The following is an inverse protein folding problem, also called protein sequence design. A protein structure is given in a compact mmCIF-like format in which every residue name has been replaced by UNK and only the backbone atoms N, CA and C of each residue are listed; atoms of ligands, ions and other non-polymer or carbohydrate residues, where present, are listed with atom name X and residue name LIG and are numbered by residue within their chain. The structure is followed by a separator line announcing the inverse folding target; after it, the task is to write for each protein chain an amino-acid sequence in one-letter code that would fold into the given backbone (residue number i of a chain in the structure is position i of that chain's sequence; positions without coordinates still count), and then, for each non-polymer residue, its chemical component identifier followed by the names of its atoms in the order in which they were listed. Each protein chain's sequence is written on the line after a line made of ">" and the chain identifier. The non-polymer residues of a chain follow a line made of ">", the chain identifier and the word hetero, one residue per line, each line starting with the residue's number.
data_IF_666905034382
#
_entry.id   IF_666905034382
#
_cell.length_a   1.000
_cell.length_b   1.000
_cell.length_c   1.000
_cell.angle_alpha   90.00
_cell.angle_beta   90.00
_cell.angle_gamma   90.00
#
_symmetry.space_group_name_H-M   'P 1'
#
loop_
_entity.id
_entity.type
_entity.pdbx_description
1 polymer ?
#
# COMPACT_ATOMS: atom_id res chain seq x y z
N UNK A 1 14.17 -16.78 -7.69
CA UNK A 1 14.04 -15.47 -7.18
C UNK A 1 13.49 -16.56 -6.03
N UNK A 2 14.25 -16.99 -4.84
CA UNK A 2 13.53 -17.26 -3.68
C UNK A 2 12.00 -16.25 -3.38
N UNK A 3 10.54 -16.74 -3.88
CA UNK A 3 9.59 -16.10 -2.83
C UNK A 3 9.85 -15.97 -1.78
N UNK A 4 9.69 -14.95 -1.31
CA UNK A 4 9.69 -14.62 0.83
C UNK A 4 8.38 -15.12 1.08
N UNK A 5 8.82 -16.69 1.22
CA UNK A 5 7.80 -17.61 2.64
C UNK A 5 6.74 -17.20 3.47
N UNK A 6 7.23 -16.04 4.10
CA UNK A 6 6.52 -15.29 5.08
C UNK A 6 5.71 -14.27 4.15
N UNK A 7 5.95 -13.57 3.48
CA UNK A 7 5.08 -12.20 3.12
C UNK A 7 3.83 -12.84 2.49
N UNK A 8 3.72 -13.66 2.22
CA UNK A 8 2.08 -14.55 1.61
C UNK A 8 1.43 -14.47 3.07
N UNK A 9 1.95 -15.16 4.04
CA UNK A 9 1.71 -15.70 5.55
C UNK A 9 1.22 -14.07 6.13
N UNK A 10 2.19 -13.30 5.91
CA UNK A 10 1.82 -12.08 6.96
C UNK A 10 0.88 -11.38 6.60
N UNK A 11 0.12 -11.35 4.81
CA UNK A 11 -0.40 -10.84 4.49
C UNK A 11 -1.92 -11.64 4.60
N UNK A 12 -2.24 -12.53 5.21
CA UNK A 12 -3.41 -12.93 5.56
C UNK A 12 -4.45 -12.11 6.80
N UNK A 13 -5.40 -12.36 5.76
CA UNK A 13 -6.43 -11.48 7.03
C UNK A 13 -6.37 -11.74 8.35
N UNK A 14 -6.68 -11.00 9.04
CA UNK A 14 -6.77 -11.40 10.68
C UNK A 14 -8.54 -11.85 10.78
N UNK A 15 -8.76 -12.66 12.06
CA UNK A 15 -10.26 -12.70 12.61
C UNK A 15 -11.24 -11.53 12.46
N UNK A 16 -11.96 -11.30 12.35
CA UNK A 16 -12.86 -9.95 12.55
C UNK A 16 -12.91 -9.23 14.13
N UNK A 17 -12.58 -10.44 14.96
CA UNK A 17 -12.45 -10.42 16.68
C UNK A 17 -10.76 -9.21 16.63
N UNK A 18 -10.06 -9.40 15.91
CA UNK A 18 -8.30 -8.83 15.96
C UNK A 18 -8.68 -7.04 15.47
N UNK A 19 -9.45 -7.15 14.70
CA UNK A 19 -9.26 -5.76 14.10
C UNK A 19 -10.86 -4.90 14.70
N UNK A 20 -9.98 -3.94 15.02
CA UNK A 20 -10.79 -2.61 15.65
C UNK A 20 -11.15 -1.44 14.95
N UNK A 21 -12.26 -0.76 15.31
CA UNK A 21 -12.25 0.40 14.44
C UNK A 21 -11.85 1.84 15.42
N UNK A 22 -11.89 2.96 14.66
CA UNK A 22 -11.39 4.03 15.17
C UNK A 22 -12.49 4.88 14.33
N UNK A 23 -12.34 6.45 15.17
CA UNK A 23 -12.96 7.35 14.42
C UNK A 23 -12.05 8.06 14.41
N UNK A 24 -12.12 8.53 12.84
CA UNK A 24 -10.98 9.35 11.94
C UNK A 24 -11.34 10.86 12.14
N UNK A 25 -13.29 11.12 12.43
CA UNK A 25 -13.52 12.59 11.89
C UNK A 25 -14.40 11.82 12.77
N UNK A 26 -15.43 13.01 13.38
CA UNK A 26 -16.68 13.09 14.41
C UNK A 26 -17.18 14.62 13.53
N UNK A 27 -18.37 14.32 13.20
CA UNK A 27 -19.66 15.30 13.21
C UNK A 27 -20.12 15.82 14.91
N UNK A 28 -19.95 16.55 15.67
CA UNK A 28 -20.23 16.52 16.97
C UNK A 28 -22.01 16.95 16.93
N UNK A 29 -22.06 17.64 16.14
CA UNK A 29 -23.71 18.06 15.86
C UNK A 29 -24.85 17.10 15.41
N UNK A 30 -24.55 16.07 14.47
CA UNK A 30 -25.02 14.91 13.66
C UNK A 30 -24.78 14.11 14.72
N UNK A 31 -23.84 13.62 15.92
CA UNK A 31 -23.46 12.22 16.03
C UNK A 31 -23.10 11.14 15.43
N UNK A 32 -22.64 12.02 14.21
CA UNK A 32 -21.68 10.82 12.99
C UNK A 32 -20.36 11.12 13.06
N UNK A 33 -19.62 10.09 12.38
CA UNK A 33 -18.25 10.01 12.50
C UNK A 33 -17.90 8.90 11.19
N UNK A 34 -16.57 9.31 10.73
CA UNK A 34 -15.87 8.24 9.93
C UNK A 34 -14.91 7.56 10.47
N UNK A 35 -15.57 6.21 10.69
CA UNK A 35 -14.48 5.09 11.21
C UNK A 35 -13.83 4.56 9.94
N UNK A 36 -12.85 4.03 10.46
CA UNK A 36 -11.64 3.45 9.57
C UNK A 36 -10.80 2.15 10.26
N UNK A 37 -10.96 1.22 9.76
CA UNK A 37 -10.66 0.08 10.26
C UNK A 37 -8.72 -0.38 11.16
N UNK A 38 -8.34 -0.87 11.99
CA UNK A 38 -6.90 -1.35 12.29
C UNK A 38 -6.78 -2.08 12.97
N UNK A 39 -5.75 -2.62 13.19
CA UNK A 39 -5.03 -3.75 13.99
C UNK A 39 -4.15 -3.07 15.19
N UNK A 40 -3.89 -3.72 16.61
CA UNK A 40 -3.74 -3.10 17.74
C UNK A 40 -2.53 -4.27 17.24
N UNK A 41 -1.15 -3.41 18.55
CA UNK A 41 0.54 -3.81 18.02
C UNK A 41 0.23 -5.44 18.47
N UNK A 42 -1.04 -5.63 19.51
CA UNK A 42 -0.30 -7.09 20.26
C UNK A 42 -0.62 -8.40 19.00
N UNK A 43 -1.90 -7.78 18.17
CA UNK A 43 -2.49 -8.58 17.00
C UNK A 43 -1.38 -8.94 15.78
N UNK A 44 -0.40 -7.87 15.95
CA UNK A 44 0.59 -7.79 15.10
C UNK A 44 1.55 -8.54 15.64
N UNK A 45 2.31 -8.54 16.82
CA UNK A 45 3.16 -9.26 17.45
C UNK A 45 2.97 -10.67 17.51
N UNK A 46 1.65 -10.95 17.52
CA UNK A 46 1.05 -12.50 18.26
C UNK A 46 1.25 -13.04 16.49
N UNK A 47 1.18 -12.03 15.21
CA UNK A 47 1.06 -12.50 14.22
C UNK A 47 2.66 -12.76 13.51
N UNK A 48 3.52 -12.07 14.01
CA UNK A 48 5.22 -11.95 13.89
C UNK A 48 5.38 -13.55 14.69
N UNK A 49 5.17 -13.86 16.01
CA UNK A 49 5.18 -15.06 16.89
C UNK A 49 4.55 -16.04 16.01
N UNK A 50 3.58 -16.05 15.30
CA UNK A 50 2.95 -17.45 14.18
C UNK A 50 3.61 -17.87 13.29
N UNK A 51 4.37 -16.81 12.46
CA UNK A 51 4.55 -17.36 11.49
C UNK A 51 5.94 -16.77 11.43
N UNK A 52 6.96 -16.48 12.21
CA UNK A 52 8.36 -16.37 12.03
C UNK A 52 9.10 -17.16 13.02
N UNK A 53 8.02 -17.32 14.69
CA UNK A 53 8.50 -17.63 15.65
C UNK A 53 9.12 -16.26 16.78
N UNK A 54 9.11 -16.86 17.78
CA UNK A 54 9.55 -15.78 18.54
C UNK A 54 10.80 -15.37 18.87
N UNK A 55 11.49 -16.17 18.31
CA UNK A 55 13.04 -15.71 18.50
C UNK A 55 13.32 -15.10 17.01
N UNK A 56 12.81 -15.30 16.24
CA UNK A 56 13.37 -14.84 14.57
C UNK A 56 12.49 -13.96 14.40
N UNK A 57 12.35 -12.80 15.01
CA UNK A 57 11.74 -11.11 15.01
C UNK A 57 12.11 -10.56 16.18
N UNK A 58 12.72 -9.14 16.20
CA UNK A 58 13.02 -8.24 16.69
C UNK A 58 12.43 -6.82 16.37
N UNK A 59 12.36 -5.90 17.45
CA UNK A 59 11.65 -4.58 16.94
C UNK A 59 13.43 -3.35 17.57
N UNK A 60 13.60 -2.67 17.03
CA UNK A 60 13.88 -1.35 17.14
C UNK A 60 13.11 0.04 17.28
N UNK A 61 13.58 1.05 18.38
CA UNK A 61 13.23 2.08 18.27
C UNK A 61 14.20 3.02 18.43
N UNK A 62 14.14 4.34 17.50
CA UNK A 62 14.72 5.28 17.73
C UNK A 62 13.97 6.52 17.70
N UNK A 63 14.18 7.43 18.35
CA UNK A 63 13.69 9.26 18.53
C UNK A 63 13.99 9.94 16.86
N UNK A 64 12.83 10.46 16.60
CA UNK A 64 13.43 11.33 15.75
C UNK A 64 13.06 12.57 15.88
N UNK A 65 13.50 13.64 15.77
CA UNK A 65 13.46 14.72 16.04
C UNK A 65 13.30 16.19 14.58
N UNK A 66 11.94 16.44 14.39
CA UNK A 66 12.79 17.71 12.94
C UNK A 66 11.57 18.89 13.10
N UNK A 67 11.70 19.72 12.42
CA UNK A 67 10.60 20.69 12.55
C UNK A 67 9.28 20.79 11.64
N UNK A 68 8.43 21.42 12.06
CA UNK A 68 7.45 21.62 10.68
C UNK A 68 7.51 22.84 9.92
N UNK A 69 6.68 23.42 9.30
CA UNK A 69 6.61 24.65 8.45
C UNK A 69 6.64 25.49 9.06
N UNK A 70 6.07 25.82 9.95
CA UNK A 70 6.02 26.94 11.18
C UNK A 70 6.91 26.81 12.11
N UNK A 71 7.92 26.34 11.91
CA UNK A 71 9.19 26.24 12.93
C UNK A 71 9.04 25.01 14.20
N UNK A 72 7.72 24.61 14.55
CA UNK A 72 7.83 24.02 15.65
C UNK A 72 8.28 22.44 15.62
N UNK A 73 8.76 22.45 16.95
CA UNK A 73 9.33 21.17 17.30
C UNK A 73 8.37 19.82 16.92
N UNK A 74 8.91 19.13 15.71
CA UNK A 74 7.82 17.69 15.62
C UNK A 74 8.99 16.34 16.56
N UNK A 75 8.33 15.91 17.08
CA UNK A 75 9.01 14.78 17.78
C UNK A 75 8.36 13.34 17.21
N UNK A 76 8.74 12.48 16.46
CA UNK A 76 8.39 11.15 16.50
C UNK A 76 9.39 9.54 16.88
N UNK A 77 8.81 8.65 16.47
CA UNK A 77 8.98 6.94 16.52
C UNK A 77 9.28 6.80 15.58
N UNK A 78 10.66 6.28 15.41
CA UNK A 78 11.10 5.28 14.15
C UNK A 78 11.28 3.85 14.84
N UNK A 79 10.30 3.00 14.13
CA UNK A 79 10.38 1.36 14.28
C UNK A 79 10.96 0.91 13.38
N UNK A 80 11.69 -0.39 13.48
CA UNK A 80 12.54 -1.24 13.09
C UNK A 80 12.20 -2.55 13.06
N UNK A 81 11.56 -3.06 12.59
CA UNK A 81 11.26 -5.06 12.87
C UNK A 81 12.45 -5.39 11.55
N UNK A 82 12.89 -6.32 12.08
CA UNK A 82 14.20 -6.90 11.47
C UNK A 82 13.34 -8.76 12.07
N UNK A 83 13.62 -9.20 10.60
CA UNK A 83 13.32 -11.00 10.30
C UNK A 83 14.57 -11.64 9.92
N UNK A 84 14.58 -12.43 10.85
CA UNK A 84 15.83 -13.44 10.37
C UNK A 84 15.63 -14.17 9.57
N UNK A 85 16.31 -13.81 8.31
CA UNK A 85 16.29 -14.97 6.93
C UNK A 85 17.47 -15.61 7.25
N UNK A 86 16.68 -17.04 7.39
CA UNK A 86 17.37 -18.26 7.24
C UNK A 86 18.88 -18.77 5.87
N UNK A 87 17.75 -18.17 4.84
CA UNK A 87 18.56 -18.44 3.35
C UNK A 87 20.04 -17.88 3.27
N UNK A 88 19.77 -16.05 3.78
CA UNK A 88 21.15 -14.77 3.59
C UNK A 88 21.51 -15.08 4.78
N UNK A 89 20.75 -15.92 6.05
CA UNK A 89 21.53 -15.64 7.62
C UNK A 89 21.75 -14.57 7.91
N UNK A 90 21.10 -13.59 7.80
CA UNK A 90 20.95 -12.05 8.23
C UNK A 90 19.55 -11.39 9.05
N UNK A 91 19.61 -10.61 9.23
CA UNK A 91 18.55 -9.63 9.88
C UNK A 91 18.35 -8.95 8.96
N UNK A 92 17.09 -9.10 8.15
CA UNK A 92 16.46 -8.21 7.17
C UNK A 92 15.75 -7.19 7.90
N UNK A 93 15.70 -5.73 8.04
CA UNK A 93 14.87 -5.00 8.58
C UNK A 93 13.86 -4.05 7.62
N UNK A 94 13.22 -3.67 8.16
CA UNK A 94 11.78 -2.13 7.87
C UNK A 94 11.76 -1.43 8.29
N UNK A 95 11.95 -0.26 8.14
CA UNK A 95 11.96 1.25 9.04
C UNK A 95 10.17 1.58 8.77
N UNK A 96 9.72 2.27 9.82
CA UNK A 96 8.41 3.12 9.43
C UNK A 96 8.45 4.20 10.75
N UNK A 97 7.72 5.04 10.49
CA UNK A 97 7.85 6.13 12.11
C UNK A 97 6.47 6.38 12.19
N UNK A 98 6.22 7.31 13.27
CA UNK A 98 5.21 8.21 13.58
C UNK A 98 5.72 9.26 14.33
N UNK A 99 4.58 10.26 14.39
CA UNK A 99 4.65 11.37 15.47
C UNK A 99 4.28 11.32 16.67
N UNK A 100 4.52 11.36 17.79
CA UNK A 100 4.05 10.93 19.29
C UNK A 100 2.80 11.41 19.15
N UNK A 101 1.59 10.87 19.92
CA UNK A 101 0.34 11.11 20.35
C UNK A 101 0.31 12.85 21.13
N UNK A 102 -1.15 13.05 21.25
CA UNK A 102 -1.20 13.87 22.21
C UNK A 102 -1.23 13.47 23.42
N UNK A 103 -1.88 12.09 23.50
CA UNK A 103 -2.26 11.34 24.91
C UNK A 103 -1.07 10.21 25.09
N UNK A 104 -0.11 10.35 25.91
CA UNK A 104 1.00 9.25 26.20
C UNK A 104 1.90 9.54 24.82
N UNK A 105 2.51 10.39 24.71
CA UNK A 105 3.12 11.09 23.53
C UNK A 105 4.27 9.75 23.19
N UNK A 106 5.10 9.20 24.16
CA UNK A 106 5.84 8.34 23.59
C UNK A 106 5.25 7.11 23.25
N UNK A 107 4.32 6.57 24.35
CA UNK A 107 3.89 5.24 24.04
C UNK A 107 2.96 4.91 22.90
N UNK A 108 2.17 6.01 22.68
CA UNK A 108 1.39 6.16 21.14
C UNK A 108 2.33 6.46 20.16
N UNK A 109 3.29 6.82 20.13
CA UNK A 109 4.56 7.04 19.15
C UNK A 109 5.11 5.62 18.33
N UNK A 110 5.12 4.77 19.71
CA UNK A 110 6.15 4.03 19.31
C UNK A 110 5.02 2.69 19.20
N UNK A 111 3.90 2.48 19.38
CA UNK A 111 2.80 1.73 19.20
C UNK A 111 2.16 1.88 17.56
N UNK A 112 2.42 3.31 17.39
CA UNK A 112 1.63 3.58 15.91
C UNK A 112 2.91 3.24 14.94
N UNK A 113 4.31 4.01 15.23
CA UNK A 113 5.19 3.64 14.35
C UNK A 113 5.71 1.80 13.88
N UNK A 114 5.28 0.70 15.16
CA UNK A 114 5.13 -0.85 15.31
C UNK A 114 4.33 -1.39 14.46
N UNK A 115 3.43 -0.70 14.47
CA UNK A 115 2.29 -0.76 13.06
C UNK A 115 2.38 -0.41 11.79
N UNK A 116 2.72 0.66 11.60
CA UNK A 116 3.20 1.22 9.99
C UNK A 116 4.06 0.76 9.69
N UNK A 117 5.31 0.42 10.66
CA UNK A 117 6.49 -1.09 10.04
C UNK A 117 6.27 -2.24 9.74
N UNK A 118 5.43 -2.58 10.44
CA UNK A 118 4.40 -3.90 9.83
C UNK A 118 3.81 -3.74 8.92
N UNK A 119 3.00 -3.33 8.21
CA UNK A 119 2.15 -2.75 7.00
C UNK A 119 3.64 -2.65 6.03
N UNK A 120 5.06 -2.88 6.12
CA UNK A 120 5.82 -2.80 5.10
C UNK A 120 6.42 -4.41 4.92
N UNK A 121 6.39 -5.20 5.78
CA UNK A 121 6.49 -6.63 5.95
C UNK A 121 4.93 -6.96 5.47
N UNK A 122 3.78 -6.47 5.32
CA UNK A 122 2.54 -6.96 4.73
C UNK A 122 1.68 -7.07 5.44
N UNK A 123 1.87 -7.00 6.85
CA UNK A 123 0.47 -7.43 7.93
C UNK A 123 -0.14 -5.90 8.09
N UNK A 124 -1.69 -6.67 8.31
CA UNK A 124 -2.72 -5.67 7.86
C UNK A 124 -2.82 -4.98 6.72
N UNK A 125 -1.69 -4.94 5.77
CA UNK A 125 -1.43 -3.83 4.86
C UNK A 125 -2.98 -4.05 3.69
N UNK A 126 -3.65 -5.55 3.86
CA UNK A 126 -5.14 -5.28 3.19
C UNK A 126 -6.40 -4.05 3.42
N UNK A 127 -6.23 -3.65 5.01
CA UNK A 127 -6.37 -2.87 5.73
C UNK A 127 -6.87 -1.39 4.80
N UNK A 128 -5.65 -0.91 4.49
CA UNK A 128 -5.95 0.16 3.11
C UNK A 128 -6.33 0.62 1.74
N UNK A 129 -7.35 -1.28 1.77
CA UNK A 129 -8.48 -1.15 0.78
C UNK A 129 -9.30 -1.30 1.00
N UNK A 130 -10.03 -1.33 2.35
CA UNK A 130 -11.21 -0.77 3.13
C UNK A 130 -11.63 0.88 2.64
N UNK A 131 -12.71 0.97 2.57
CA UNK A 131 -13.42 2.37 2.48
C UNK A 131 -13.93 2.94 3.83
N UNK A 132 -13.37 3.80 4.02
CA UNK A 132 -14.16 4.66 5.41
C UNK A 132 -15.46 4.69 5.51
N UNK A 133 -15.56 4.44 6.57
CA UNK A 133 -17.54 3.82 6.90
C UNK A 133 -17.90 5.37 7.89
N UNK A 134 -19.38 5.47 7.54
CA UNK A 134 -19.60 6.24 8.38
C UNK A 134 -20.95 5.57 8.94
N UNK A 135 -20.62 6.26 10.28
CA UNK A 135 -21.33 5.50 11.70
C UNK A 135 -21.73 6.25 12.58
N UNK A 136 -22.98 5.96 13.31
CA UNK A 136 -23.32 7.02 14.33
C UNK A 136 -22.41 6.63 15.70
N UNK A 137 -22.43 7.56 16.50
CA UNK A 137 -21.86 7.90 17.72
C UNK A 137 -22.01 8.03 18.82
N UNK A 138 -22.17 7.37 19.67
CA UNK A 138 -22.94 7.85 21.02
C UNK A 138 -21.54 8.80 22.09
N UNK A 139 -21.94 9.94 22.88
CA UNK A 139 -21.25 10.72 23.58
C UNK A 139 -21.07 10.07 25.02
N UNK A 140 -19.85 9.99 25.51
CA UNK A 140 -19.38 9.57 27.00
C UNK A 140 -18.23 10.83 27.56
N UNK A 141 -19.13 11.03 28.15
CA UNK A 141 -18.31 12.43 29.10
C UNK A 141 -17.73 13.31 27.61
N UNK A 142 -16.58 13.32 27.65
CA UNK A 142 -15.61 13.98 26.39
C UNK A 142 -15.33 12.86 25.20
N UNK A 143 -15.48 11.86 25.49
CA UNK A 143 -15.36 11.12 24.34
C UNK A 143 -16.53 10.48 24.08
N UNK A 144 -16.47 10.24 22.58
CA UNK A 144 -17.12 9.68 21.32
C UNK A 144 -16.47 8.47 21.02
N UNK A 145 -17.93 7.72 20.78
CA UNK A 145 -18.07 6.17 20.92
C UNK A 145 -18.95 6.08 19.47
N UNK A 146 -18.21 4.74 18.70
CA UNK A 146 -19.12 4.25 17.93
C UNK A 146 -20.45 3.06 18.63
N UNK A 147 -21.53 3.15 18.33
CA UNK A 147 -22.56 2.38 18.88
C UNK A 147 -22.47 1.76 18.35
N UNK A 148 -23.42 0.10 19.56
CA UNK A 148 -22.92 -0.93 19.47
C UNK A 148 -23.57 -1.57 18.08
N UNK A 149 -24.41 -1.30 17.67
CA UNK A 149 -25.49 -1.62 16.47
C UNK A 149 -24.63 -1.22 15.20
N UNK A 150 -23.43 -0.31 14.82
CA UNK A 150 -22.85 0.21 13.90
C UNK A 150 -21.36 -0.82 14.22
N UNK A 151 -21.01 -1.03 15.39
CA UNK A 151 -20.02 -2.16 15.49
C UNK A 151 -20.37 -3.52 14.93
N UNK A 152 -21.16 -4.22 14.91
CA UNK A 152 -21.79 -5.07 14.22
C UNK A 152 -21.96 -5.11 12.85
N UNK A 153 -22.48 -4.28 12.27
CA UNK A 153 -22.78 -3.48 10.69
C UNK A 153 -20.79 -3.55 10.45
N UNK A 154 -19.93 -2.98 11.16
CA UNK A 154 -18.92 -2.88 10.38
C UNK A 154 -18.48 -4.19 10.77
N UNK A 155 -18.43 -4.91 11.53
CA UNK A 155 -17.93 -6.52 11.44
C UNK A 155 -18.63 -7.43 10.58
N UNK A 156 -19.38 -7.21 9.41
CA UNK A 156 -20.42 -7.42 8.53
C UNK A 156 -19.29 -7.27 7.20
N UNK A 157 -19.39 -5.88 7.60
CA UNK A 157 -18.41 -5.20 6.29
C UNK A 157 -17.32 -5.51 6.23
N UNK A 158 -16.47 -5.76 7.50
CA UNK A 158 -15.20 -6.30 7.22
C UNK A 158 -15.21 -7.77 6.79
N UNK A 159 -15.70 -9.08 7.04
CA UNK A 159 -15.84 -9.92 6.73
C UNK A 159 -15.96 -10.12 5.27
N UNK A 160 -17.14 -8.87 4.74
CA UNK A 160 -17.65 -9.07 3.19
C UNK A 160 -16.56 -8.70 2.38
N UNK A 161 -15.81 -7.73 2.99
CA UNK A 161 -14.54 -6.88 2.29
C UNK A 161 -13.25 -8.30 1.91
N UNK A 162 -13.30 -8.91 2.79
CA UNK A 162 -12.28 -9.99 3.58
C UNK A 162 -12.53 -10.86 2.56
N UNK A 163 -13.33 -10.93 2.46
CA UNK A 163 -14.52 -12.40 1.43
C UNK A 163 -13.80 -11.89 0.15
N UNK A 164 -14.66 -10.35 -0.28
CA UNK A 164 -14.28 -10.25 -1.70
C UNK A 164 -12.53 -10.41 -2.21
N UNK A 165 -11.59 -9.73 -1.28
CA UNK A 165 -10.53 -9.37 -1.16
C UNK A 165 -9.64 -10.43 -1.68
N UNK A 166 -9.96 -11.87 -0.66
CA UNK A 166 -9.07 -13.18 -0.71
C UNK A 166 -9.80 -14.32 -1.51
N UNK A 167 -11.17 -14.49 -2.02
CA UNK A 167 -12.20 -15.07 -2.55
C UNK A 167 -11.78 -15.06 -4.22
N UNK A 168 -11.15 -13.80 -4.66
CA UNK A 168 -10.62 -13.63 -6.17
C UNK A 168 -9.51 -14.22 -5.51
N UNK A 169 -8.20 -14.00 -5.00
CA UNK A 169 -6.92 -14.46 -5.08
C UNK A 169 -6.68 -15.57 -5.12
N UNK A 170 -7.98 -16.81 -4.62
CA UNK A 170 -7.92 -18.65 -4.60
C UNK A 170 -8.19 -18.66 -6.31
N UNK A 171 -8.83 -18.00 -7.03
CA UNK A 171 -9.07 -18.23 -8.56
C UNK A 171 -7.63 -17.87 -8.90
N UNK A 172 -6.81 -17.23 -8.51
CA UNK A 172 -5.43 -16.92 -9.53
C UNK A 172 -4.28 -17.55 -8.93
N UNK A 173 -4.46 -19.21 -8.26
CA UNK A 173 -3.64 -19.59 -8.35
C UNK A 173 -3.10 -20.66 -10.13
N UNK A 174 -2.28 -20.52 -10.39
CA UNK A 174 -2.08 -21.88 -11.63
C UNK A 174 -2.73 -23.15 -11.61
N UNK A 175 -3.68 -23.77 -11.48
CA UNK A 175 -3.95 -25.15 -11.75
C UNK A 175 -2.38 -25.90 -12.30
N UNK A 176 -2.63 -27.09 -11.83
CA UNK A 176 -1.60 -27.53 -12.52
C UNK A 176 -1.96 -27.89 -14.01
N UNK A 177 -1.39 -28.06 -15.54
CA UNK A 177 -1.54 -28.10 -16.30
C UNK A 177 -1.74 -29.55 -16.41
N UNK A 178 -3.05 -29.89 -17.01
CA UNK A 178 -3.20 -30.81 -17.66
C UNK A 178 -3.77 -30.54 -19.10
N UNK A 179 -2.32 -30.83 -20.10
CA UNK A 179 -2.95 -30.70 -21.65
C UNK A 179 -4.02 -30.81 -22.45
N UNK A 180 -4.03 -28.92 -22.58
CA UNK A 180 -4.76 -28.91 -23.45
C UNK A 180 -4.90 -27.43 -24.57
N UNK A 181 -4.92 -27.68 -25.57
CA UNK A 181 -4.05 -26.28 -26.29
C UNK A 181 -4.28 -25.31 -26.27
N UNK A 182 -3.42 -24.35 -26.80
CA UNK A 182 -2.96 -22.90 -26.29
C UNK A 182 -4.21 -21.79 -27.00
N UNK A 183 -4.76 -21.26 -26.46
CA UNK A 183 -5.57 -20.13 -25.73
C UNK A 183 -4.52 -18.97 -25.98
N UNK A 184 -4.73 -18.22 -26.69
CA UNK A 184 -4.43 -16.85 -27.34
C UNK A 184 -3.82 -16.31 -26.07
N UNK A 185 -2.93 -15.86 -25.69
CA UNK A 185 -2.09 -14.77 -24.58
C UNK A 185 -2.80 -13.41 -25.31
N UNK A 186 -2.93 -12.65 -24.34
CA UNK A 186 -3.47 -11.52 -25.19
C UNK A 186 -1.70 -10.59 -24.55
N UNK A 187 -1.08 -10.73 -25.71
CA UNK A 187 -0.42 -10.19 -26.38
C UNK A 187 -0.04 -8.43 -25.56
N UNK A 188 0.47 -7.91 -24.50
CA UNK A 188 0.58 -6.44 -24.18
C UNK A 188 0.96 -5.86 -25.41
N UNK A 189 0.43 -4.70 -25.81
CA UNK A 189 0.77 -4.04 -27.19
C UNK A 189 2.45 -3.39 -26.80
N UNK A 190 3.17 -3.47 -27.75
CA UNK A 190 4.81 -3.21 -27.55
C UNK A 190 4.64 -1.64 -28.49
N UNK A 191 5.37 -0.99 -28.22
CA UNK A 191 5.10 0.35 -28.92
C UNK A 191 7.13 0.55 -29.01
N UNK A 192 6.57 1.20 -30.05
CA UNK A 192 8.41 1.30 -30.46
C UNK A 192 8.87 2.92 -30.45
N UNK A 193 9.63 3.56 -29.38
CA UNK A 193 10.34 4.86 -29.54
C UNK A 193 10.62 5.10 -30.69
N UNK A 194 10.45 5.97 -31.58
CA UNK A 194 10.50 7.06 -32.82
C UNK A 194 11.66 8.22 -32.28
N UNK A 195 11.20 8.83 -31.46
CA UNK A 195 11.81 9.84 -31.44
C UNK A 195 12.05 10.12 -29.99
N UNK A 196 12.90 10.88 -29.00
CA UNK A 196 12.91 11.25 -27.74
C UNK A 196 13.12 12.62 -27.39
N UNK A 197 12.42 13.80 -27.38
CA UNK A 197 12.80 15.16 -27.47
C UNK A 197 12.94 15.77 -26.00
N UNK A 198 13.56 15.99 -25.28
CA UNK A 198 13.96 16.58 -23.73
C UNK A 198 14.24 17.97 -23.80
N UNK A 199 13.49 18.77 -23.19
CA UNK A 199 13.08 20.04 -22.29
C UNK A 199 13.43 19.91 -20.93
N UNK A 200 13.91 20.49 -20.43
CA UNK A 200 14.34 20.76 -19.04
C UNK A 200 14.63 19.43 -17.89
N UNK A 201 12.98 19.11 -17.34
CA UNK A 201 12.80 18.37 -16.39
C UNK A 201 11.87 16.69 -17.50
N UNK A 202 11.02 17.13 -18.38
CA UNK A 202 10.45 16.40 -18.89
C UNK A 202 10.71 15.86 -20.23
N UNK A 203 10.62 15.05 -20.67
CA UNK A 203 11.14 14.28 -22.10
C UNK A 203 9.74 14.11 -23.17
N UNK A 204 9.07 14.57 -24.23
CA UNK A 204 7.78 13.95 -25.12
C UNK A 204 8.68 12.62 -25.84
N UNK A 205 8.03 12.01 -26.38
CA UNK A 205 8.07 10.74 -27.04
C UNK A 205 7.06 10.61 -28.25
N UNK A 206 7.49 10.19 -28.99
CA UNK A 206 6.91 9.45 -30.37
C UNK A 206 7.13 8.15 -30.13
N UNK A 207 5.89 7.41 -30.07
CA UNK A 207 6.01 6.16 -29.95
C UNK A 207 5.20 5.56 -31.67
N UNK A 208 4.96 4.71 -32.26
CA UNK A 208 4.90 4.06 -32.99
C UNK A 208 4.31 2.69 -32.53
N UNK A 209 3.05 2.12 -33.38
CA UNK A 209 2.29 0.70 -32.97
C UNK A 209 1.45 0.85 -34.24
N UNK A 210 1.81 -0.49 -35.04
CA UNK A 210 0.57 -0.59 -36.28
C UNK A 210 1.14 0.63 -37.12
N UNK A 211 2.26 1.10 -37.23
CA UNK A 211 2.03 2.06 -38.78
C UNK A 211 1.44 3.35 -37.96
N UNK A 212 0.83 3.74 -36.71
CA UNK A 212 0.16 4.88 -36.03
C UNK A 212 1.08 4.98 -35.13
N UNK A 213 1.36 6.63 -35.10
CA UNK A 213 1.75 7.47 -34.28
C UNK A 213 1.39 8.13 -32.61
N UNK A 214 1.83 8.38 -31.90
CA UNK A 214 1.29 8.57 -30.74
C UNK A 214 2.37 9.42 -30.17
N UNK A 215 2.29 10.88 -29.40
CA UNK A 215 3.08 11.50 -28.96
C UNK A 215 2.47 11.86 -27.30
N UNK A 216 3.35 10.96 -27.08
CA UNK A 216 3.15 11.55 -25.24
C UNK A 216 4.30 11.61 -24.25
N UNK A 217 3.81 12.19 -23.58
CA UNK A 217 4.74 13.17 -22.64
C UNK A 217 5.12 12.28 -21.17
N UNK A 218 6.25 12.43 -20.38
CA UNK A 218 7.25 11.56 -19.25
C UNK A 218 7.41 12.95 -18.37
N UNK A 219 7.60 12.50 -17.00
CA UNK A 219 8.47 13.45 -16.30
C UNK A 219 9.67 12.99 -16.22
N UNK A 220 10.62 13.50 -16.05
CA UNK A 220 11.77 12.77 -16.38
C UNK A 220 12.95 12.69 -17.65
N UNK A 221 13.81 11.99 -17.13
CA UNK A 221 14.48 11.62 -18.51
C UNK A 221 14.67 10.40 -18.12
N UNK A 222 14.61 9.48 -18.57
CA UNK A 222 15.08 7.94 -18.97
C UNK A 222 15.57 8.12 -19.68
N UNK A 223 17.27 7.81 -19.89
CA UNK A 223 18.54 7.32 -21.40
C UNK A 223 18.62 6.10 -21.75
N UNK A 224 17.58 5.18 -21.07
CA UNK A 224 17.14 4.03 -21.84
C UNK A 224 16.46 4.02 -22.99
N UNK A 225 15.66 5.13 -22.99
CA UNK A 225 14.74 5.45 -24.48
C UNK A 225 15.40 5.72 -25.59
N UNK A 226 15.82 5.25 -26.19
CA UNK A 226 16.55 5.88 -27.92
C UNK A 226 15.84 5.46 -28.98
N UNK A 227 15.46 5.74 -29.86
CA UNK A 227 15.16 5.20 -31.15
C UNK A 227 15.77 4.33 -31.28
N UNK A 228 13.88 3.33 -31.87
CA UNK A 228 14.49 1.75 -31.87
C UNK A 228 13.82 1.10 -30.25
N UNK A 229 14.32 1.57 -29.66
CA UNK A 229 13.77 1.09 -28.54
C UNK A 229 12.53 0.39 -28.24
N UNK A 230 11.82 -0.59 -27.56
CA UNK A 230 10.57 -1.25 -27.51
C UNK A 230 9.59 -1.23 -26.34
N UNK A 231 9.53 -0.58 -26.24
CA UNK A 231 8.73 -0.58 -24.76
C UNK A 231 7.07 -0.93 -25.00
N UNK A 232 7.07 -2.27 -23.69
CA UNK A 232 5.45 -2.76 -23.44
C UNK A 232 4.75 -1.81 -22.28
N UNK A 233 3.98 -2.44 -21.57
CA UNK A 233 2.80 -2.10 -20.47
C UNK A 233 3.20 -1.10 -19.77
N UNK A 234 2.87 0.00 -21.36
CA UNK A 234 2.84 1.42 -20.95
C UNK A 234 1.51 1.97 -20.37
N UNK A 235 1.62 2.31 -19.18
CA UNK A 235 0.63 2.82 -18.49
C UNK A 235 0.48 4.51 -18.94
N UNK A 236 -0.91 5.18 -18.92
CA UNK A 236 -0.78 6.30 -19.77
C UNK A 236 -2.18 7.17 -18.58
N UNK A 237 -1.67 8.21 -18.45
CA UNK A 237 -2.83 9.02 -17.64
C UNK A 237 -3.32 10.48 -19.03
N UNK A 238 -4.37 10.54 -19.00
CA UNK A 238 -4.69 12.07 -19.88
C UNK A 238 -4.67 13.05 -19.14
N UNK A 239 -3.55 13.91 -19.51
CA UNK A 239 -3.84 15.77 -19.42
C UNK A 239 -4.64 16.25 -19.78
N UNK A 240 -4.74 17.77 -19.59
CA UNK A 240 -5.63 18.63 -20.52
C UNK A 240 -4.54 19.96 -20.41
N UNK A 241 -4.04 20.91 -21.19
CA UNK A 241 -4.20 21.70 -21.64
C UNK A 241 -5.01 22.63 -22.18
N UNK A 242 -4.12 24.11 -22.33
CA UNK A 242 -4.67 25.18 -23.23
C UNK A 242 -5.08 24.48 -24.88
N UNK A 243 -4.23 23.80 -25.36
CA UNK A 243 -4.12 23.12 -26.71
C UNK A 243 -4.71 21.79 -26.41
N UNK A 244 -5.86 21.25 -25.35
CA UNK A 244 -6.60 20.46 -26.11
C UNK A 244 -5.78 18.93 -24.60
N UNK A 245 -5.78 17.99 -24.97
CA UNK A 245 -6.16 16.19 -24.55
C UNK A 245 -4.76 16.39 -24.76
N UNK A 246 -3.82 15.49 -23.87
CA UNK A 246 -2.16 14.66 -24.14
C UNK A 246 -2.03 13.31 -22.90
N UNK A 247 -1.64 12.74 -23.85
CA UNK A 247 -0.98 11.51 -23.03
C UNK A 247 -0.03 11.75 -21.58
N UNK A 248 0.26 11.37 -20.68
CA UNK A 248 1.02 10.87 -20.12
C UNK A 248 1.51 9.48 -19.53
N UNK A 249 2.85 9.13 -19.82
CA UNK A 249 3.24 8.48 -19.49
C UNK A 249 3.61 8.20 -17.77
N UNK A 250 3.30 7.18 -16.90
CA UNK A 250 3.56 6.87 -15.68
C UNK A 250 4.00 5.93 -15.29
N UNK A 251 4.37 4.77 -16.55
CA UNK A 251 5.13 3.25 -16.31
C UNK A 251 5.40 2.98 -17.57
N UNK A 252 6.44 2.03 -18.20
CA UNK A 252 6.62 1.01 -19.30
C UNK A 252 7.46 0.37 -18.32
N UNK A 253 7.65 -1.02 -19.36
CA UNK A 253 8.92 -1.91 -19.47
C UNK A 253 9.44 -1.89 -20.40
N UNK A 254 10.93 -2.49 -20.61
CA UNK A 254 11.44 -2.21 -21.84
C UNK A 254 11.07 -3.99 -22.27
N UNK A 255 10.68 -3.82 -23.38
CA UNK A 255 10.55 -5.28 -24.18
C UNK A 255 12.22 -5.55 -24.41
N UNK A 256 12.27 -6.99 -24.43
CA UNK A 256 13.13 -7.98 -24.82
C UNK A 256 13.51 -7.99 -26.44
#
# INVERSE_FOLDING_TARGET
>A
MAENKYFEEFGKPFPSSDVKWRLQNINKEKLTGIAVPYLDARAIADRLDAVVGQNRWKDDYREWKGIDDQGKPIYAQLCTIYIYDEDLKEWIGKTDGAENTEHEPVKGGLSDSFKRCAVKWNIGRYLYKFNAENVSVKQWGRTYYITDSEQQKLTEIYNKTVDKLFSNAASDKPKPTENTKPKTTKEHPVFEVNAVEVSDENSALILSRDGTRYKAYMQGVDNRLQNGTRITNVRIRKGKNQAGAYNIITGYDIAA
#
